data_IF_946634373145
#
_entry.id   IF_946634373145
#
_cell.length_a   1.000
_cell.length_b   1.000
_cell.length_c   1.000
_cell.angle_alpha   90.00
_cell.angle_beta   90.00
_cell.angle_gamma   90.00
#
_symmetry.space_group_name_H-M   'P 1'
#
loop_
_entity.id
_entity.type
_entity.pdbx_description
1 polymer ?
#
# COMPACT_ATOMS: atom_id res chain seq x y z
N UNK A 1 53.05 78.07 6.93
CA UNK A 1 52.99 76.40 7.26
C UNK A 1 52.34 75.74 7.83
N UNK A 2 50.71 75.67 7.66
CA UNK A 2 49.64 75.21 8.23
C UNK A 2 49.87 74.01 8.57
N UNK A 3 50.01 73.27 9.91
CA UNK A 3 49.79 72.01 10.03
C UNK A 3 48.70 71.32 9.92
N UNK A 4 47.77 70.74 9.12
CA UNK A 4 46.54 70.18 9.10
C UNK A 4 46.73 68.88 10.58
N UNK A 5 45.59 68.98 11.49
CA UNK A 5 45.51 67.93 12.45
C UNK A 5 45.39 66.35 11.65
N UNK A 6 46.15 65.87 11.40
CA UNK A 6 45.90 63.98 12.22
C UNK A 6 44.62 63.78 12.39
N UNK A 7 43.53 63.01 11.90
CA UNK A 7 42.23 62.33 12.14
C UNK A 7 42.83 61.05 12.25
N UNK A 8 42.38 60.42 13.00
CA UNK A 8 42.69 58.67 12.82
C UNK A 8 41.65 58.43 12.18
N UNK A 9 41.63 57.34 11.47
CA UNK A 9 40.35 56.48 10.55
C UNK A 9 39.54 56.02 11.61
N UNK A 10 38.48 56.35 11.77
CA UNK A 10 37.47 55.54 12.81
C UNK A 10 37.14 54.12 11.82
N UNK A 11 37.41 53.26 13.14
CA UNK A 11 37.04 51.69 12.40
C UNK A 11 35.68 51.61 12.16
N UNK A 12 34.97 51.55 11.18
CA UNK A 12 33.33 51.70 10.42
C UNK A 12 33.00 50.04 11.13
N UNK A 13 32.73 49.74 12.66
CA UNK A 13 32.06 48.50 12.67
C UNK A 13 31.27 48.09 11.92
N UNK A 14 30.86 47.15 10.92
CA UNK A 14 29.98 47.06 10.13
C UNK A 14 28.52 47.21 11.02
N UNK A 15 27.67 47.84 10.37
CA UNK A 15 26.17 47.95 11.33
C UNK A 15 25.66 46.50 10.88
N UNK A 16 25.73 45.64 11.70
CA UNK A 16 24.27 44.38 11.15
C UNK A 16 23.56 45.04 11.10
N UNK A 17 22.73 45.33 9.47
CA UNK A 17 21.52 45.31 9.03
C UNK A 17 20.92 44.43 9.81
N UNK A 18 19.46 44.26 10.06
CA UNK A 18 18.79 43.71 11.34
C UNK A 18 18.19 43.21 9.86
N UNK A 19 18.18 41.79 9.33
CA UNK A 19 17.60 41.30 8.35
C UNK A 19 16.45 40.62 8.96
N UNK A 20 14.84 41.68 8.91
CA UNK A 20 13.49 40.97 9.38
C UNK A 20 13.84 39.24 9.53
N UNK A 21 13.98 38.77 10.47
CA UNK A 21 13.75 37.14 10.76
C UNK A 21 12.04 36.87 10.24
N UNK A 22 12.71 36.19 8.93
CA UNK A 22 11.23 36.28 8.59
C UNK A 22 11.01 34.44 8.65
N UNK A 23 9.85 34.15 10.06
CA UNK A 23 9.38 33.38 10.48
C UNK A 23 8.94 32.27 9.33
N UNK A 24 9.26 30.61 9.19
CA UNK A 24 9.77 29.66 8.17
C UNK A 24 7.97 29.45 8.43
N UNK A 25 7.20 30.06 7.69
CA UNK A 25 6.05 29.85 8.36
C UNK A 25 5.37 28.96 6.85
N UNK A 26 5.91 28.54 6.02
CA UNK A 26 5.45 27.97 4.84
C UNK A 26 6.12 26.19 4.62
N UNK A 27 6.92 25.96 5.69
CA UNK A 27 7.24 24.80 5.97
C UNK A 27 5.85 24.13 6.70
N UNK A 28 5.84 24.78 7.86
CA UNK A 28 4.28 24.96 9.40
C UNK A 28 3.46 24.18 8.62
N UNK A 29 3.35 25.73 7.83
CA UNK A 29 1.62 25.09 7.00
C UNK A 29 1.39 23.86 6.20
N UNK A 30 2.50 23.56 5.48
CA UNK A 30 2.43 22.43 4.08
C UNK A 30 2.81 21.44 5.29
N UNK A 31 3.05 21.17 6.82
CA UNK A 31 2.82 20.33 7.89
C UNK A 31 1.58 19.77 8.27
N UNK A 32 1.06 21.22 8.42
CA UNK A 32 -0.37 20.78 9.19
C UNK A 32 -0.93 20.08 8.34
N UNK A 33 -1.22 20.42 6.33
CA UNK A 33 -1.53 20.52 5.38
C UNK A 33 -1.75 18.32 5.74
N UNK A 34 -0.39 18.23 5.36
CA UNK A 34 -0.46 16.93 5.40
C UNK A 34 -1.18 15.84 6.39
N UNK A 35 -0.53 16.67 8.00
CA UNK A 35 -1.34 15.63 8.65
C UNK A 35 -2.53 15.40 9.23
N UNK A 36 -3.31 16.75 8.48
CA UNK A 36 -4.90 16.57 8.44
C UNK A 36 -5.30 15.49 6.98
N UNK A 37 -4.36 15.58 5.95
CA UNK A 37 -4.49 14.21 4.93
C UNK A 37 -4.41 13.04 5.64
N UNK A 38 -3.27 12.80 6.44
CA UNK A 38 -2.98 11.69 7.03
C UNK A 38 -4.04 11.50 8.00
N UNK A 39 -4.52 11.91 8.92
CA UNK A 39 -5.50 11.75 10.27
C UNK A 39 -7.12 11.60 9.23
N UNK A 40 -7.51 12.20 8.53
CA UNK A 40 -9.00 11.94 7.47
C UNK A 40 -8.32 10.94 6.77
N UNK A 41 -7.59 10.42 6.18
CA UNK A 41 -7.35 9.13 5.75
C UNK A 41 -7.28 7.80 5.94
N UNK A 42 -6.54 8.42 7.31
CA UNK A 42 -6.47 7.35 8.30
C UNK A 42 -7.82 6.71 9.05
N UNK A 43 -8.36 8.15 9.37
CA UNK A 43 -9.48 7.73 9.59
C UNK A 43 -10.81 7.00 9.39
N UNK A 44 -10.83 7.86 7.73
CA UNK A 44 -11.91 7.14 6.57
C UNK A 44 -11.21 5.43 6.67
N UNK A 45 -10.59 5.07 6.39
CA UNK A 45 -10.16 3.82 6.20
C UNK A 45 -10.38 2.82 7.34
N UNK A 46 -10.22 3.67 8.88
CA UNK A 46 -10.39 3.30 9.83
C UNK A 46 -11.89 2.73 10.04
N UNK A 47 -13.10 3.70 9.75
CA UNK A 47 -14.25 3.62 9.76
C UNK A 47 -14.77 2.52 8.55
N UNK A 48 -14.62 2.14 7.60
CA UNK A 48 -14.71 1.22 6.40
C UNK A 48 -14.45 -0.20 7.24
N UNK A 49 -13.02 0.05 7.59
CA UNK A 49 -12.63 -1.45 8.13
C UNK A 49 -13.62 -1.91 9.76
N UNK A 50 -13.91 -1.15 10.20
CA UNK A 50 -15.35 -1.46 11.53
C UNK A 50 -16.32 -1.42 11.01
N UNK A 51 -16.86 -0.73 9.64
CA UNK A 51 -17.92 -1.24 9.02
C UNK A 51 -18.19 -3.08 8.84
N UNK A 52 -16.90 -3.12 8.19
CA UNK A 52 -17.02 -4.12 7.93
C UNK A 52 -16.77 -5.23 8.19
N UNK A 53 -16.30 -5.01 9.48
CA UNK A 53 -16.39 -6.29 10.58
C UNK A 53 -18.01 -6.94 11.00
N UNK A 54 -18.82 -6.31 10.49
CA UNK A 54 -20.26 -6.68 10.82
C UNK A 54 -21.01 -6.67 9.39
N UNK A 55 -20.31 -6.44 8.27
CA UNK A 55 -21.11 -6.66 7.19
C UNK A 55 -20.44 -8.38 6.35
N UNK A 56 -21.69 -8.92 7.29
CA UNK A 56 -22.08 -10.59 6.28
C UNK A 56 -21.25 -10.39 4.85
N UNK A 57 -19.88 -10.89 4.50
CA UNK A 57 -19.39 -10.84 3.06
C UNK A 57 -20.93 -10.99 2.30
N UNK A 58 -21.25 -10.19 1.23
CA UNK A 58 -22.31 -10.53 0.50
C UNK A 58 -21.81 -11.97 -0.17
N UNK A 59 -22.96 -12.94 -0.17
CA UNK A 59 -22.85 -13.94 -1.05
C UNK A 59 -22.03 -14.09 -2.03
N UNK A 60 -21.31 -14.04 -2.66
CA UNK A 60 -20.50 -13.70 -3.96
C UNK A 60 -20.82 -15.10 -4.58
N UNK A 61 -21.87 -15.51 -5.30
CA UNK A 61 -22.23 -16.71 -5.79
C UNK A 61 -21.32 -16.83 -7.19
N UNK A 62 -20.04 -16.89 -6.52
CA UNK A 62 -18.73 -17.11 -7.50
C UNK A 62 -17.76 -17.18 -7.00
N UNK A 63 -17.80 -16.29 -5.24
CA UNK A 63 -16.44 -16.90 -4.98
C UNK A 63 -16.37 -17.86 -4.07
N UNK A 64 -15.88 -18.72 -4.74
CA UNK A 64 -15.31 -20.27 -4.11
C UNK A 64 -14.61 -19.79 -3.10
N UNK A 65 -15.10 -19.60 -2.05
CA UNK A 65 -14.47 -20.44 -0.82
C UNK A 65 -13.88 -21.95 -1.41
N UNK A 66 -13.06 -22.21 -1.13
CA UNK A 66 -12.70 -23.80 -1.21
C UNK A 66 -13.78 -24.47 -0.24
N UNK A 67 -14.80 -24.78 -0.48
CA UNK A 67 -15.76 -25.38 0.13
C UNK A 67 -16.80 -26.77 -0.80
N UNK A 68 -15.90 -26.41 -1.87
CA UNK A 68 -15.75 -27.63 -2.66
C UNK A 68 -14.08 -27.82 -2.83
N UNK A 69 -13.51 -29.20 -2.19
CA UNK A 69 -11.91 -29.37 -2.90
C UNK A 69 -12.38 -30.16 -4.13
N UNK A 70 -11.53 -29.04 -4.84
CA UNK A 70 -11.43 -29.54 -6.29
C UNK A 70 -10.93 -30.65 -6.13
N UNK A 71 -11.30 -32.40 -6.04
CA UNK A 71 -11.10 -33.00 -6.02
C UNK A 71 -9.46 -33.37 -6.69
N UNK A 72 -9.59 -32.83 -8.31
CA UNK A 72 -8.19 -33.12 -9.04
C UNK A 72 -6.99 -32.32 -8.66
N UNK A 73 -6.86 -31.43 -7.86
CA UNK A 73 -5.75 -30.91 -6.87
C UNK A 73 -5.55 -31.58 -6.08
N UNK A 74 -4.26 -32.17 -5.83
CA UNK A 74 -4.09 -32.94 -4.13
C UNK A 74 -3.38 -31.67 -3.06
N UNK A 75 -3.32 -32.05 -1.71
CA UNK A 75 -3.01 -31.16 -1.06
C UNK A 75 -1.92 -30.80 -1.26
N UNK A 76 -1.58 -28.70 -1.20
CA UNK A 76 -0.08 -28.62 -1.50
C UNK A 76 1.02 -27.81 -0.37
N UNK A 77 2.05 -28.49 -0.71
CA UNK A 77 3.23 -28.16 0.61
C UNK A 77 3.88 -26.75 0.17
N UNK A 78 4.23 -26.20 1.29
CA UNK A 78 5.23 -25.18 1.11
C UNK A 78 6.70 -25.11 1.17
N UNK A 79 6.78 -26.66 0.47
CA UNK A 79 7.91 -27.23 0.55
C UNK A 79 9.07 -26.79 -1.00
N UNK A 80 9.90 -26.20 -1.04
CA UNK A 80 10.86 -25.49 -2.13
C UNK A 80 11.73 -27.07 -2.52
N UNK A 81 11.73 -28.57 -1.85
CA UNK A 81 12.45 -29.64 -2.22
C UNK A 81 11.37 -30.09 -3.53
N UNK A 82 12.52 -30.59 -4.77
CA UNK A 82 12.21 -30.75 -5.85
C UNK A 82 11.54 -32.30 -6.11
N UNK A 83 11.95 -32.99 -4.80
CA UNK A 83 11.22 -34.25 -4.62
C UNK A 83 9.54 -34.08 -4.26
N UNK A 84 9.50 -32.67 -3.36
CA UNK A 84 7.83 -32.50 -2.77
C UNK A 84 7.05 -32.46 -4.23
N UNK A 85 7.93 -31.15 -4.80
CA UNK A 85 6.77 -30.78 -6.21
C UNK A 85 6.86 -31.53 -7.00
N UNK A 86 7.59 -32.71 -7.09
CA UNK A 86 7.13 -34.04 -8.05
C UNK A 86 6.05 -34.51 -7.79
N UNK A 87 6.22 -35.36 -6.16
CA UNK A 87 5.20 -35.65 -5.84
C UNK A 87 3.63 -35.02 -5.58
N UNK A 88 4.02 -33.52 -5.36
CA UNK A 88 2.47 -32.88 -5.63
C UNK A 88 1.32 -32.94 -7.29
N UNK A 89 2.76 -32.79 -8.34
CA UNK A 89 2.59 -32.65 -9.51
C UNK A 89 1.91 -34.19 -9.87
N UNK A 90 2.36 -35.61 -9.61
CA UNK A 90 2.44 -37.04 -9.38
C UNK A 90 0.68 -37.42 -9.04
N UNK A 91 0.63 -36.31 -7.69
CA UNK A 91 -0.69 -36.86 -7.31
C UNK A 91 -1.86 -35.78 -8.29
N UNK A 92 -1.84 -34.86 -8.88
CA UNK A 92 -2.71 -34.54 -9.35
C UNK A 92 -3.70 -35.29 -10.41
N UNK A 93 -5.11 -35.73 -10.17
CA UNK A 93 -5.93 -36.61 -10.41
C UNK A 93 -6.24 -35.95 -11.59
N UNK A 94 -5.70 -35.77 -12.57
CA UNK A 94 -5.99 -35.81 -14.38
C UNK A 94 -7.13 -35.69 -15.04
N UNK A 95 -7.80 -37.56 -14.51
CA UNK A 95 -9.10 -37.67 -15.11
C UNK A 95 -10.37 -37.27 -14.04
N UNK A 96 -10.31 -36.37 -13.02
CA UNK A 96 -11.09 -35.73 -12.26
C UNK A 96 -11.44 -34.58 -12.81
N UNK A 97 -9.63 -33.85 -13.29
CA UNK A 97 -9.81 -32.85 -14.10
C UNK A 97 -10.80 -32.32 -15.26
N UNK A 98 -10.62 -33.52 -16.33
CA UNK A 98 -11.30 -34.05 -17.29
C UNK A 98 -12.82 -34.26 -16.90
N UNK A 99 -12.94 -34.78 -16.23
CA UNK A 99 -14.62 -34.81 -15.65
C UNK A 99 -15.36 -33.61 -15.47
N UNK A 100 -14.34 -32.89 -14.70
CA UNK A 100 -14.69 -31.49 -14.42
C UNK A 100 -15.63 -30.67 -15.46
N UNK A 101 -14.07 -30.60 -16.75
CA UNK A 101 -14.51 -30.25 -17.35
C UNK A 101 -15.34 -30.09 -19.03
N UNK A 102 -14.88 -31.36 -18.79
CA UNK A 102 -17.02 -31.70 -19.51
C UNK A 102 -17.92 -31.57 -18.41
N UNK A 103 -18.25 -31.59 -17.44
CA UNK A 103 -19.15 -31.45 -16.82
C UNK A 103 -19.84 -29.90 -16.54
N UNK A 104 -19.00 -28.99 -16.83
CA UNK A 104 -18.84 -27.51 -16.54
C UNK A 104 -19.21 -27.17 -18.48
N UNK A 105 -18.97 -27.60 -19.36
CA UNK A 105 -18.71 -27.39 -20.70
C UNK A 105 -20.52 -28.02 -21.40
N UNK A 106 -20.78 -29.01 -20.71
CA UNK A 106 -22.53 -29.46 -20.92
C UNK A 106 -23.18 -28.62 -20.23
N UNK A 107 -23.07 -28.13 -19.19
CA UNK A 107 -23.39 -27.48 -17.95
C UNK A 107 -23.58 -25.89 -18.87
N UNK A 108 -22.82 -25.60 -19.44
CA UNK A 108 -22.90 -23.98 -20.28
C UNK A 108 -23.55 -24.13 -21.05
N UNK A 109 -23.44 -25.30 -22.15
CA UNK A 109 -24.11 -25.56 -23.66
C UNK A 109 -25.50 -25.86 -23.21
N UNK A 110 -26.19 -25.84 -22.43
CA UNK A 110 -27.33 -26.17 -22.02
C UNK A 110 -28.15 -24.86 -21.08
N UNK A 111 -27.28 -23.97 -21.48
CA UNK A 111 -27.58 -22.76 -21.15
C UNK A 111 -27.90 -21.69 -22.11
N UNK A 112 -27.77 -22.08 -23.60
CA UNK A 112 -27.37 -21.40 -24.42
C UNK A 112 -29.21 -21.94 -25.34
#
# INVERSE_FOLDING_TARGET
METNPYVPPTNQVPSSENTPDSSPVGPIFGTIVVITLLALGGWYFWSILQERSSAELPFIQGDVTPTEEESWIPPTSNSDDAAAIEAELEAMNMDEFEQYMNADLDAASSQM
#
